data_IF_957132483088
#
_entry.id   IF_957132483088
#
_cell.length_a   1.000
_cell.length_b   1.000
_cell.length_c   1.000
_cell.angle_alpha   90.00
_cell.angle_beta   90.00
_cell.angle_gamma   90.00
#
_symmetry.space_group_name_H-M   'P 1'
#
loop_
_entity.id
_entity.type
_entity.pdbx_description
1 polymer ?
#
# COMPACT_ATOMS: atom_id res chain seq x y z
N UNK A 1 12.70 -1.96 -6.18
CA UNK A 1 11.75 -2.40 -5.32
C UNK A 1 10.73 -1.44 -5.06
N UNK A 2 11.12 -0.11 -4.84
CA UNK A 2 9.64 0.42 -4.55
C UNK A 2 9.27 1.07 -5.59
N UNK A 3 9.56 1.16 -6.95
CA UNK A 3 9.52 1.46 -8.27
C UNK A 3 8.29 0.35 -8.61
N UNK A 4 8.97 -1.06 -8.83
CA UNK A 4 8.48 -2.32 -8.82
C UNK A 4 6.57 -2.07 -8.67
N UNK A 5 7.02 -2.07 -6.84
CA UNK A 5 5.29 -2.06 -5.89
C UNK A 5 4.72 -0.41 -6.84
N UNK A 6 5.71 0.41 -7.06
CA UNK A 6 4.34 1.67 -7.74
C UNK A 6 3.47 0.88 -9.07
N UNK A 7 4.59 0.18 -10.15
CA UNK A 7 3.76 -0.26 -11.07
C UNK A 7 3.00 -1.17 -10.75
N UNK A 8 3.21 -2.49 -10.10
CA UNK A 8 2.03 -3.15 -9.44
C UNK A 8 0.94 -2.51 -8.74
N UNK A 9 0.96 -2.14 -8.30
CA UNK A 9 -0.53 -1.29 -7.48
C UNK A 9 -1.58 -0.31 -8.69
N UNK A 10 -0.53 0.02 -9.82
CA UNK A 10 -1.13 0.95 -10.81
C UNK A 10 -1.86 0.52 -11.73
N UNK A 11 -1.34 -1.33 -12.01
CA UNK A 11 -1.74 -2.16 -13.26
C UNK A 11 -2.57 -3.17 -12.43
N UNK A 12 -2.34 -4.12 -10.86
CA UNK A 12 -3.31 -4.67 -10.73
C UNK A 12 -4.49 -4.79 -10.63
N UNK A 13 -5.15 -3.69 -9.92
CA UNK A 13 -6.96 -3.62 -9.73
C UNK A 13 -7.84 -3.90 -11.13
N UNK A 14 -6.81 -3.41 -12.54
CA UNK A 14 -7.33 -3.47 -13.51
C UNK A 14 -7.53 -5.30 -14.34
N UNK A 15 -6.82 -6.09 -13.93
CA UNK A 15 -6.82 -7.31 -14.00
C UNK A 15 -8.43 -8.29 -14.28
N UNK A 16 -9.12 -8.51 -14.84
CA UNK A 16 -10.31 -9.24 -14.10
C UNK A 16 -10.53 -10.28 -13.27
N UNK A 17 -11.35 -9.96 -12.53
CA UNK A 17 -11.50 -11.19 -11.68
C UNK A 17 -11.54 -12.86 -12.18
N UNK A 18 -10.86 -13.27 -10.94
CA UNK A 18 -10.48 -15.04 -11.29
C UNK A 18 -9.41 -15.35 -12.80
N UNK A 19 -8.99 -14.25 -13.03
CA UNK A 19 -7.61 -14.23 -13.22
C UNK A 19 -6.23 -14.99 -13.12
N UNK A 20 -6.48 -16.04 -12.87
CA UNK A 20 -5.49 -16.70 -12.68
C UNK A 20 -3.99 -17.29 -13.49
N UNK A 21 -3.72 -16.57 -14.53
CA UNK A 21 -2.52 -16.55 -14.78
C UNK A 21 -1.16 -16.20 -14.96
N UNK A 22 -0.21 -17.10 -14.55
CA UNK A 22 0.81 -16.33 -14.24
C UNK A 22 1.21 -15.06 -15.14
N UNK A 23 1.71 -13.68 -14.82
CA UNK A 23 1.83 -12.78 -15.18
C UNK A 23 2.92 -11.67 -14.76
N UNK A 24 4.48 -11.91 -16.01
CA UNK A 24 5.43 -11.01 -15.38
C UNK A 24 5.60 -9.74 -16.42
N UNK A 25 5.32 -8.95 -15.28
CA UNK A 25 5.75 -7.09 -16.31
C UNK A 25 7.62 -7.08 -15.80
N UNK A 26 8.64 -6.91 -17.18
CA UNK A 26 9.77 -6.51 -16.76
C UNK A 26 10.04 -5.50 -17.56
N UNK A 27 10.69 -4.46 -16.90
CA UNK A 27 10.96 -3.21 -17.33
C UNK A 27 12.77 -2.79 -17.23
N UNK A 28 12.65 -2.73 -18.22
CA UNK A 28 14.21 -2.66 -19.01
C UNK A 28 14.99 -1.29 -19.19
N UNK A 29 16.21 -0.58 -18.47
CA UNK A 29 16.05 0.38 -18.99
C UNK A 29 17.49 0.88 -19.99
N UNK A 30 16.85 1.23 -20.93
CA UNK A 30 17.75 1.31 -22.26
C UNK A 30 18.63 2.58 -22.62
N UNK A 31 18.23 3.71 -21.72
CA UNK A 31 18.89 4.73 -21.74
C UNK A 31 18.16 5.43 -20.23
N UNK A 32 18.84 6.12 -19.92
CA UNK A 32 18.89 7.19 -18.77
C UNK A 32 19.57 8.65 -18.59
N UNK A 33 19.05 9.64 -19.09
CA UNK A 33 19.56 11.17 -19.08
C UNK A 33 19.69 11.40 -17.72
N UNK A 34 20.04 12.42 -17.07
CA UNK A 34 20.50 13.10 -15.73
C UNK A 34 19.77 14.03 -15.57
N UNK A 35 18.37 14.35 -16.42
CA UNK A 35 17.42 15.05 -15.92
C UNK A 35 15.76 14.31 -15.66
N UNK A 36 15.35 13.56 -16.31
CA UNK A 36 14.31 12.52 -16.06
C UNK A 36 14.48 11.18 -15.49
N UNK A 37 13.30 10.91 -14.24
CA UNK A 37 13.95 9.88 -13.65
C UNK A 37 12.83 9.11 -14.52
N UNK A 38 13.56 7.65 -14.60
CA UNK A 38 12.63 6.69 -15.45
C UNK A 38 11.24 6.19 -15.19
N UNK A 39 10.62 5.83 -13.76
CA UNK A 39 9.97 5.29 -12.82
C UNK A 39 8.71 5.74 -13.64
N UNK A 40 8.16 6.71 -13.41
CA UNK A 40 7.20 7.26 -14.52
C UNK A 40 6.84 6.56 -15.81
N UNK A 41 7.57 6.50 -16.69
CA UNK A 41 7.97 5.90 -18.07
C UNK A 41 7.40 4.61 -18.16
N UNK A 42 8.33 3.89 -16.69
CA UNK A 42 8.38 2.45 -16.47
C UNK A 42 7.01 2.08 -16.39
N UNK A 43 5.83 3.17 -16.06
CA UNK A 43 4.70 2.94 -15.42
C UNK A 43 3.51 2.96 -16.67
N UNK A 44 3.87 3.64 -17.48
CA UNK A 44 3.05 4.29 -18.73
C UNK A 44 3.74 2.94 -19.61
N UNK A 45 4.74 2.56 -19.82
CA UNK A 45 5.34 1.19 -20.14
C UNK A 45 4.92 0.20 -20.31
N UNK A 46 4.62 0.05 -19.20
CA UNK A 46 3.57 -1.38 -18.27
C UNK A 46 2.37 -1.34 -19.14
N UNK A 47 1.93 0.08 -18.52
CA UNK A 47 0.40 0.18 -19.40
C UNK A 47 0.25 0.06 -20.78
N UNK A 48 0.95 0.33 -21.39
CA UNK A 48 0.92 0.31 -23.28
C UNK A 48 1.20 -1.29 -23.69
N UNK A 49 2.37 -1.78 -22.66
CA UNK A 49 2.78 -2.81 -23.35
C UNK A 49 1.23 -4.35 -22.95
N UNK A 50 0.66 -3.83 -21.72
CA UNK A 50 -0.73 -4.76 -21.46
C UNK A 50 -1.88 -4.14 -22.33
N UNK A 51 -1.68 -3.01 -22.86
CA UNK A 51 -2.92 -2.46 -23.66
C UNK A 51 -3.03 -2.90 -24.99
N UNK A 52 -1.14 -3.12 -25.68
CA UNK A 52 -0.57 -3.83 -26.88
C UNK A 52 -0.47 -5.37 -26.69
N UNK A 53 -1.02 -5.61 -25.81
CA UNK A 53 -0.99 -7.35 -25.59
C UNK A 53 -2.48 -7.65 -26.03
N UNK A 54 -2.32 -9.00 -26.36
CA UNK A 54 -3.43 -9.85 -26.10
C UNK A 54 -3.99 -10.29 -24.54
N UNK A 55 -3.61 -9.92 -23.76
CA UNK A 55 -3.62 -10.32 -22.40
C UNK A 55 -5.21 -9.43 -21.80
N UNK A 56 -6.01 -10.18 -21.13
CA UNK A 56 -7.25 -9.47 -20.50
C UNK A 56 -6.64 -8.59 -19.58
N UNK A 57 -7.04 -7.33 -19.90
CA UNK A 57 -6.63 -5.87 -19.02
C UNK A 57 -7.58 -4.91 -19.12
N UNK A 58 -8.30 -4.06 -18.01
CA UNK A 58 -9.10 -3.12 -18.56
C UNK A 58 -8.61 -1.76 -18.33
N UNK A 59 -7.66 -1.43 -18.96
CA UNK A 59 -6.63 -0.37 -18.99
C UNK A 59 -6.58 0.69 -20.16
N UNK A 60 -6.21 1.05 -21.01
CA UNK A 60 -5.21 1.67 -20.31
C UNK A 60 -5.07 2.97 -19.42
N UNK A 61 -3.97 2.44 -18.54
CA UNK A 61 -3.55 3.59 -17.15
C UNK A 61 -2.65 5.12 -17.99
N UNK A 62 -2.91 6.24 -17.73
CA UNK A 62 -1.76 7.01 -17.82
C UNK A 62 -0.63 7.51 -16.22
N UNK A 63 0.39 7.64 -16.05
CA UNK A 63 1.13 8.25 -15.18
C UNK A 63 2.05 9.49 -15.34
N UNK A 64 1.48 10.19 -14.08
CA UNK A 64 2.52 11.14 -14.17
C UNK A 64 3.17 11.74 -12.51
N UNK A 65 4.19 12.26 -12.71
CA UNK A 65 4.78 13.03 -11.32
C UNK A 65 4.23 14.43 -11.62
N UNK A 66 4.14 14.45 -9.98
CA UNK A 66 3.63 16.06 -9.63
C UNK A 66 4.64 16.52 -8.54
N UNK A 67 5.26 18.00 -8.77
CA UNK A 67 6.21 18.76 -8.12
C UNK A 67 5.44 20.36 -7.84
N UNK A 68 5.69 20.70 -6.93
CA UNK A 68 5.39 21.89 -6.12
C UNK A 68 6.63 22.93 -6.34
N UNK A 69 6.51 23.49 -7.14
CA UNK A 69 7.89 24.68 -6.98
C UNK A 69 7.53 25.85 -7.11
N UNK A 70 7.88 26.88 -5.70
CA UNK A 70 7.64 27.86 -5.57
C UNK A 70 6.29 28.24 -5.54
N UNK A 71 5.32 26.86 -5.28
CA UNK A 71 3.95 27.24 -5.26
C UNK A 71 3.10 27.08 -6.70
N UNK A 72 3.75 26.59 -7.75
CA UNK A 72 3.21 26.17 -8.76
C UNK A 72 3.38 24.97 -9.45
N UNK A 73 2.27 23.77 -9.60
CA UNK A 73 2.48 22.67 -10.16
C UNK A 73 3.11 22.20 -11.55
N UNK A 74 4.11 22.05 -11.28
CA UNK A 74 4.95 20.82 -12.42
C UNK A 74 4.10 19.82 -12.44
N UNK A 75 4.97 19.00 -13.79
CA UNK A 75 4.29 17.68 -14.21
C UNK A 75 5.21 17.48 -14.87
N UNK A 76 5.88 16.25 -14.40
CA UNK A 76 7.03 15.55 -14.90
C UNK A 76 8.08 16.33 -14.53
N UNK A 77 8.10 16.82 -13.43
CA UNK A 77 9.53 17.50 -12.79
C UNK A 77 10.67 16.85 -13.44
N UNK A 78 11.66 17.68 -13.44
CA UNK A 78 13.47 17.48 -14.00
C UNK A 78 13.97 16.85 -12.21
N UNK A 79 15.23 16.07 -12.50
CA UNK A 79 15.46 16.16 -11.00
C UNK A 79 15.77 16.76 -10.22
N UNK A 80 16.36 18.21 -11.15
CA UNK A 80 16.63 19.34 -10.25
C UNK A 80 15.26 20.18 -9.94
N UNK A 81 14.30 20.25 -10.99
CA UNK A 81 13.28 20.75 -10.03
C UNK A 81 12.84 20.04 -8.67
N UNK A 82 12.70 18.45 -8.95
CA UNK A 82 12.89 17.56 -7.75
C UNK A 82 12.82 17.99 -6.53
N UNK A 83 14.65 18.30 -6.65
CA UNK A 83 14.94 19.12 -5.31
C UNK A 83 14.79 20.13 -4.68
N UNK A 84 14.14 21.02 -5.28
CA UNK A 84 13.53 22.10 -5.04
C UNK A 84 11.74 22.11 -4.98
N UNK A 85 11.58 21.03 -4.99
CA UNK A 85 10.22 20.65 -4.90
C UNK A 85 9.15 20.41 -3.74
N UNK A 86 8.51 20.92 -2.88
CA UNK A 86 7.85 20.82 -1.87
C UNK A 86 6.96 19.49 -1.92
N UNK A 87 6.57 18.53 -2.93
CA UNK A 87 5.71 17.48 -3.29
C UNK A 87 6.25 16.78 -4.37
N UNK A 88 6.54 15.53 -4.09
CA UNK A 88 6.59 14.18 -5.15
C UNK A 88 5.17 13.47 -5.18
N UNK A 89 4.49 13.61 -5.68
CA UNK A 89 2.98 13.30 -5.97
C UNK A 89 3.35 12.09 -7.60
N UNK A 90 3.25 10.92 -7.15
CA UNK A 90 2.73 10.07 -8.66
C UNK A 90 1.22 9.86 -8.26
N UNK A 91 0.75 10.10 -9.64
CA UNK A 91 -0.70 9.83 -9.84
C UNK A 91 -0.88 8.71 -10.92
N UNK A 92 -1.41 7.69 -10.64
CA UNK A 92 -1.82 6.79 -12.11
C UNK A 92 -3.01 6.60 -12.30
N UNK A 93 -3.93 7.22 -13.60
CA UNK A 93 -5.17 7.32 -13.78
C UNK A 93 -5.68 6.54 -14.73
N UNK A 94 -6.97 6.05 -14.68
CA UNK A 94 -7.70 5.09 -15.71
C UNK A 94 -8.40 5.84 -16.20
N UNK A 95 -8.97 5.58 -17.23
CA UNK A 95 -10.55 6.37 -18.23
C UNK A 95 -11.23 6.86 -17.45
N UNK A 96 -12.23 7.87 -17.70
CA UNK A 96 -12.78 8.86 -17.00
C UNK A 96 -12.19 9.38 -15.52
N UNK A 97 -11.76 9.77 -15.77
CA UNK A 97 -10.60 10.37 -14.56
C UNK A 97 -10.79 9.56 -13.42
N UNK A 98 -11.10 8.37 -12.98
CA UNK A 98 -10.70 7.52 -12.38
C UNK A 98 -9.20 7.17 -11.95
N UNK A 99 -9.12 7.37 -10.56
CA UNK A 99 -7.68 7.53 -10.08
C UNK A 99 -7.40 5.51 -9.59
N UNK A 100 -6.22 5.04 -9.80
CA UNK A 100 -6.41 4.30 -9.61
C UNK A 100 -5.04 3.77 -8.53
N UNK A 101 -4.05 5.00 -8.34
CA UNK A 101 -2.91 4.44 -7.53
C UNK A 101 -2.19 6.06 -7.41
N UNK A 102 -2.35 6.51 -6.22
CA UNK A 102 -1.63 7.63 -5.37
C UNK A 102 -0.10 7.54 -4.50
N UNK A 103 1.29 8.14 -5.03
CA UNK A 103 2.08 8.11 -3.98
C UNK A 103 2.34 9.20 -3.78
N UNK A 104 2.90 9.70 -2.39
CA UNK A 104 2.96 11.12 -2.15
C UNK A 104 4.26 11.28 -1.22
N UNK A 105 4.86 11.95 -1.34
CA UNK A 105 5.86 12.81 -0.14
C UNK A 105 5.80 14.10 -0.75
N UNK A 106 5.67 15.04 0.80
CA UNK A 106 5.44 16.26 0.84
C UNK A 106 5.89 16.76 1.87
N UNK A 107 6.67 18.30 1.94
CA UNK A 107 7.10 18.89 2.72
C UNK A 107 5.53 19.55 3.78
N UNK A 108 4.92 18.95 4.40
CA UNK A 108 3.76 19.69 5.06
C UNK A 108 3.04 20.78 4.49
N UNK A 109 2.59 20.06 3.21
CA UNK A 109 1.84 21.58 2.30
C UNK A 109 0.47 21.30 2.73
N UNK A 110 0.01 22.11 2.36
CA UNK A 110 -1.48 22.67 2.91
C UNK A 110 -2.50 21.29 2.09
N UNK A 111 -3.60 20.97 2.61
CA UNK A 111 -4.35 20.05 1.62
C UNK A 111 -5.02 20.55 0.42
N UNK A 112 -5.44 22.15 0.64
CA UNK A 112 -5.68 22.44 -0.32
C UNK A 112 -5.08 21.94 -1.84
N UNK A 113 -3.73 22.40 -1.82
CA UNK A 113 -2.48 22.34 -2.56
C UNK A 113 -2.67 20.81 -3.53
N UNK A 114 -2.38 19.80 -2.24
CA UNK A 114 -2.32 18.86 -2.30
C UNK A 114 -3.39 18.17 -3.44
N UNK A 115 -4.40 18.53 -2.72
CA UNK A 115 -5.74 18.00 -4.34
C UNK A 115 -5.96 18.36 -4.92
N UNK A 116 -5.17 19.62 -5.13
CA UNK A 116 -5.42 20.79 -6.11
C UNK A 116 -3.78 19.92 -7.47
N UNK A 117 -2.82 19.58 -6.64
CA UNK A 117 -2.15 18.76 -7.29
C UNK A 117 -2.23 17.20 -8.26
N UNK A 118 -3.15 16.92 -7.22
CA UNK A 118 -4.01 15.45 -7.51
C UNK A 118 -4.79 15.66 -8.67
N UNK A 119 -5.90 16.65 -9.08
CA UNK A 119 -6.68 17.15 -9.95
C UNK A 119 -5.95 17.31 -11.51
N UNK A 120 -4.82 18.49 -11.11
CA UNK A 120 -3.78 18.74 -11.89
C UNK A 120 -3.12 17.48 -13.30
N UNK A 121 -2.64 16.48 -12.09
CA UNK A 121 -2.08 15.48 -12.35
C UNK A 121 -2.67 14.20 -12.96
N UNK A 122 -4.38 14.50 -12.50
CA UNK A 122 -5.02 13.52 -13.21
C UNK A 122 -5.34 13.96 -14.70
N UNK A 123 -5.87 14.74 -14.59
CA UNK A 123 -6.33 15.58 -15.71
C UNK A 123 -4.74 15.46 -16.74
N UNK A 124 -3.66 15.08 -16.74
CA UNK A 124 -2.16 15.29 -17.41
C UNK A 124 -2.44 13.31 -17.78
N UNK A 125 -2.66 12.58 -16.97
CA UNK A 125 -3.19 10.81 -17.04
C UNK A 125 -3.69 10.89 -18.03
N UNK A 126 -4.68 11.17 -18.49
CA UNK A 126 -5.81 11.32 -19.64
C UNK A 126 -5.67 11.60 -21.26
N UNK A 127 -4.24 12.46 -21.16
CA UNK A 127 -4.09 13.02 -22.41
C UNK A 127 -2.35 11.77 -22.66
N UNK A 128 -1.90 10.50 -21.75
CA UNK A 128 -1.53 10.05 -22.07
C UNK A 128 -2.24 8.82 -22.27
N UNK A 129 -3.18 8.47 -21.47
CA UNK A 129 -4.49 7.55 -22.30
C UNK A 129 -5.01 7.37 -23.40
N UNK A 130 -4.99 8.42 -23.73
CA UNK A 130 -5.75 9.15 -25.24
C UNK A 130 -4.49 8.60 -26.00
N UNK A 131 -3.52 9.07 -26.05
CA UNK A 131 -2.51 8.38 -26.93
C UNK A 131 -2.25 6.99 -26.88
N UNK A 132 -2.40 5.96 -25.79
CA UNK A 132 -2.01 4.77 -26.16
C UNK A 132 -3.56 4.20 -26.33
N UNK A 133 -4.78 4.33 -26.24
CA UNK A 133 -5.86 4.36 -27.08
C UNK A 133 -5.65 4.26 -28.35
N UNK A 134 -5.15 5.74 -28.63
CA UNK A 134 -4.53 5.25 -30.08
C UNK A 134 -3.48 4.30 -30.94
N UNK A 135 -2.78 4.11 -30.00
CA UNK A 135 -1.90 3.20 -30.53
C UNK A 135 -2.45 1.72 -30.43
N UNK A 136 -3.35 1.31 -29.63
CA UNK A 136 -4.37 0.17 -29.27
C UNK A 136 -5.49 0.07 -30.95
N UNK A 137 -5.69 1.29 -30.96
CA UNK A 137 -6.34 1.06 -32.17
C UNK A 137 -6.13 0.86 -33.44
N UNK A 138 -4.82 1.33 -33.50
CA UNK A 138 -4.08 1.72 -35.02
C UNK A 138 -3.15 0.10 -34.97
N UNK A 139 -3.41 -0.77 -33.74
CA UNK A 139 -2.31 -1.99 -33.91
C UNK A 139 -3.73 -3.30 -33.68
N UNK A 140 -5.11 -3.07 -34.22
CA UNK A 140 -6.14 -4.00 -34.11
C UNK A 140 -5.81 -5.28 -33.13
N UNK A 141 -5.35 -5.24 -31.64
CA UNK A 141 -4.89 -6.50 -31.54
C UNK A 141 -6.15 -7.36 -30.80
N UNK A 142 -6.50 -8.27 -30.76
CA UNK A 142 -7.48 -8.92 -30.14
C UNK A 142 -7.10 -9.38 -28.63
N UNK A 143 -7.96 -9.41 -27.75
CA UNK A 143 -7.40 -9.74 -26.56
C UNK A 143 -8.11 -11.68 -26.63
N UNK A 144 -7.43 -12.40 -25.61
CA UNK A 144 -7.42 -13.98 -25.51
C UNK A 144 -8.44 -13.78 -25.11
N UNK A 145 -9.67 -14.63 -25.30
CA UNK A 145 -10.44 -15.13 -24.97
C UNK A 145 -10.86 -16.30 -24.18
N UNK A 146 -9.87 -17.30 -24.49
CA UNK A 146 -10.85 -18.94 -24.40
C UNK A 146 -10.19 -19.07 -23.02
N UNK A 147 -9.55 -18.40 -22.09
CA UNK A 147 -9.37 -18.53 -20.70
C UNK A 147 -10.33 -18.43 -19.60
N UNK A 148 -10.30 -19.88 -19.30
CA UNK A 148 -11.09 -20.18 -17.92
C UNK A 148 -10.80 -19.05 -16.70
N UNK A 149 -11.73 -18.15 -16.73
CA UNK A 149 -11.61 -16.75 -15.23
C UNK A 149 -12.02 -18.15 -14.05
N UNK A 150 -11.63 -18.03 -13.21
CA UNK A 150 -11.64 -18.68 -11.88
C UNK A 150 -12.64 -17.70 -10.92
N UNK A 151 -13.92 -17.46 -11.03
CA UNK A 151 -14.86 -17.10 -10.62
C UNK A 151 -15.73 -18.14 -10.01
N UNK A 152 -16.59 -17.97 -8.86
CA UNK A 152 -17.72 -18.39 -8.62
C UNK A 152 -18.27 -18.81 -9.49
N UNK A 153 -19.29 -19.82 -9.69
CA UNK A 153 -20.35 -20.17 -10.52
C UNK A 153 -21.57 -19.97 -9.55
N UNK A 154 -22.27 -19.02 -10.27
CA UNK A 154 -23.31 -18.28 -9.92
C UNK A 154 -24.81 -19.08 -8.88
N UNK A 155 -24.78 -20.63 -9.64
CA UNK A 155 -25.58 -21.10 -8.76
C UNK A 155 -24.63 -21.86 -7.52
N UNK A 156 -23.44 -22.04 -7.50
CA UNK A 156 -22.74 -22.40 -5.71
C UNK A 156 -23.00 -21.06 -4.88
N UNK A 157 -22.90 -19.94 -5.87
CA UNK A 157 -22.83 -18.89 -4.84
C UNK A 157 -23.98 -18.40 -3.94
N UNK A 158 -25.28 -18.71 -4.73
CA UNK A 158 -26.64 -18.82 -4.44
C UNK A 158 -26.88 -19.65 -3.05
N UNK A 159 -26.82 -20.75 -3.67
CA UNK A 159 -26.47 -22.18 -2.43
C UNK A 159 -25.54 -21.32 -1.29
N UNK A 160 -24.96 -21.39 -1.12
CA UNK A 160 -23.86 -20.71 -0.40
C UNK A 160 -24.89 -19.59 0.51
N UNK A 161 -25.53 -18.57 0.06
CA UNK A 161 -25.84 -17.56 0.31
C UNK A 161 -26.85 -18.13 1.15
N UNK A 162 -27.79 -19.00 0.88
CA UNK A 162 -28.92 -19.85 1.52
C UNK A 162 -28.13 -20.16 2.75
N UNK A 163 -27.41 -20.92 2.90
CA UNK A 163 -27.01 -21.37 4.00
C UNK A 163 -26.03 -20.61 5.07
N UNK A 164 -25.37 -19.58 4.39
CA UNK A 164 -24.52 -18.95 5.02
C UNK A 164 -25.04 -17.58 5.34
N UNK A 165 -25.96 -16.86 5.31
CA UNK A 165 -26.13 -15.46 5.15
C UNK A 165 -26.09 -15.22 6.62
N UNK A 166 -27.66 -15.40 7.09
CA UNK A 166 -28.03 -15.14 8.35
C UNK A 166 -26.96 -15.62 9.51
N UNK A 167 -26.18 -16.74 9.27
CA UNK A 167 -25.04 -16.82 10.67
C UNK A 167 -23.62 -15.87 10.54
N UNK A 168 -23.61 -15.70 8.90
CA UNK A 168 -22.40 -14.93 8.76
C UNK A 168 -23.11 -13.14 9.07
N UNK A 169 -24.41 -12.69 8.73
CA UNK A 169 -24.79 -11.44 9.02
C UNK A 169 -24.89 -11.06 11.03
N UNK A 170 -25.17 -12.19 11.42
CA UNK A 170 -25.06 -12.22 13.26
C UNK A 170 -23.38 -12.10 13.56
N UNK A 171 -22.84 -12.79 13.21
CA UNK A 171 -21.22 -12.33 13.28
C UNK A 171 -20.46 -11.09 13.08
N UNK A 172 -21.30 -10.37 11.98
CA UNK A 172 -20.83 -9.09 11.44
C UNK A 172 -21.58 -7.78 11.84
N UNK A 173 -22.57 -8.43 12.61
CA UNK A 173 -23.24 -7.55 13.52
C UNK A 173 -23.08 -7.66 14.79
N UNK A 174 -22.41 -8.77 15.56
CA UNK A 174 -22.11 -9.07 16.75
C UNK A 174 -20.68 -8.37 17.29
N UNK A 175 -20.72 -7.25 17.68
CA UNK A 175 -19.41 -6.25 18.33
C UNK A 175 -18.96 -6.54 19.48
N UNK A 176 -19.10 -7.65 20.39
CA UNK A 176 -18.01 -8.42 20.99
C UNK A 176 -16.57 -8.52 20.58
N UNK A 177 -17.33 -9.26 19.39
CA UNK A 177 -15.71 -9.90 18.72
C UNK A 177 -14.95 -9.05 18.37
N UNK A 178 -13.60 -9.24 18.73
CA UNK A 178 -12.14 -8.87 18.92
C UNK A 178 -11.74 -9.80 17.04
N UNK A 179 -10.58 -9.51 16.68
CA UNK A 179 -10.08 -9.99 14.97
C UNK A 179 -10.09 -11.70 15.61
N UNK A 180 -9.41 -12.15 16.83
CA UNK A 180 -8.86 -13.75 16.78
C UNK A 180 -10.63 -14.53 16.99
N UNK A 181 -11.61 -13.84 17.81
CA UNK A 181 -12.55 -14.55 17.91
C UNK A 181 -13.56 -14.26 16.55
N UNK A 182 -13.94 -13.39 15.80
CA UNK A 182 -14.37 -12.85 14.58
C UNK A 182 -14.20 -13.84 12.96
N UNK A 183 -12.96 -13.90 13.30
CA UNK A 183 -12.06 -15.28 12.13
C UNK A 183 -12.27 -16.59 12.33
N UNK A 184 -12.60 -16.73 13.71
CA UNK A 184 -12.77 -18.27 13.82
C UNK A 184 -14.53 -18.39 13.47
N UNK A 185 -15.20 -17.28 14.09
CA UNK A 185 -16.72 -18.06 13.53
C UNK A 185 -16.76 -17.73 12.72
N UNK A 186 -16.07 -16.64 11.67
CA UNK A 186 -16.35 -16.82 10.22
C UNK A 186 -16.03 -18.49 9.37
N UNK A 187 -14.63 -18.71 9.92
CA UNK A 187 -13.85 -19.90 9.24
C UNK A 187 -15.09 -21.13 9.98
N UNK A 188 -15.86 -20.87 11.01
CA UNK A 188 -16.18 -22.23 11.31
C UNK A 188 -17.82 -22.13 10.39
N UNK A 189 -18.53 -21.20 10.16
CA UNK A 189 -19.27 -21.20 9.04
C UNK A 189 -18.80 -21.84 7.92
N UNK A 190 -17.84 -21.46 7.17
CA UNK A 190 -17.27 -21.59 6.23
C UNK A 190 -16.75 -22.84 5.97
N UNK A 191 -16.20 -23.66 7.04
CA UNK A 191 -16.19 -25.05 6.84
C UNK A 191 -17.53 -25.74 6.73
N UNK A 192 -18.19 -25.47 7.51
CA UNK A 192 -19.90 -25.90 7.54
C UNK A 192 -20.39 -25.79 6.35
N UNK A 193 -20.54 -24.88 5.64
CA UNK A 193 -21.13 -24.20 4.33
C UNK A 193 -20.39 -25.11 3.30
N UNK A 194 -18.91 -25.01 3.48
CA UNK A 194 -18.01 -25.76 2.53
C UNK A 194 -18.38 -27.04 2.47
N UNK A 195 -18.90 -27.98 3.31
CA UNK A 195 -19.84 -29.44 3.28
C UNK A 195 -20.20 -29.59 2.55
N UNK A 196 -21.39 -28.60 3.10
CA UNK A 196 -22.59 -29.06 2.54
C UNK A 196 -22.55 -28.05 0.66
N UNK A 197 -21.81 -27.87 0.71
CA UNK A 197 -21.57 -27.14 -1.06
C UNK A 197 -21.26 -28.30 -1.47
N UNK A 198 -20.24 -28.85 -1.01
CA UNK A 198 -19.30 -30.27 -1.13
C UNK A 198 -20.01 -31.39 -1.80
N UNK A 199 -21.40 -31.71 -0.75
CA UNK A 199 -22.24 -32.50 -0.78
C UNK A 199 -23.14 -32.17 -1.92
N UNK A 200 -23.98 -31.15 -1.87
CA UNK A 200 -25.21 -30.92 -3.33
C UNK A 200 -24.54 -30.34 -4.55
N UNK A 201 -23.05 -30.19 -4.45
CA UNK A 201 -22.34 -29.97 -5.62
C UNK A 201 -20.85 -30.51 -6.01
N UNK A 202 -20.72 -32.27 -6.11
CA UNK A 202 -19.62 -33.41 -6.01
C UNK A 202 -18.92 -33.14 -7.22
N UNK A 203 -19.31 -32.47 -8.16
CA UNK A 203 -18.06 -32.49 -9.13
C UNK A 203 -17.82 -30.60 -9.51
N UNK A 204 -17.91 -29.83 -8.40
CA UNK A 204 -17.78 -28.90 -8.70
C UNK A 204 -15.83 -28.45 -7.98
N UNK A 205 -15.46 -27.58 -7.99
CA UNK A 205 -14.01 -27.46 -8.06
C UNK A 205 -13.60 -27.21 -6.37
N UNK A 206 -12.93 -27.62 -5.69
CA UNK A 206 -12.97 -26.89 -4.48
C UNK A 206 -12.58 -25.65 -4.16
N UNK A 207 -11.76 -25.20 -5.45
CA UNK A 207 -11.66 -24.14 -5.18
C UNK A 207 -13.04 -22.68 -5.64
N UNK A 208 -13.70 -23.31 -6.48
CA UNK A 208 -15.00 -22.98 -7.00
C UNK A 208 -16.25 -22.73 -5.21
N UNK A 209 -16.11 -24.07 -4.10
CA UNK A 209 -16.69 -23.42 -3.61
C UNK A 209 -16.54 -22.84 -2.33
N UNK A 210 -14.89 -22.87 -2.31
CA UNK A 210 -14.10 -21.58 -0.81
C UNK A 210 -14.36 -20.14 -1.67
N UNK A 211 -14.55 -19.95 -3.42
CA UNK A 211 -14.76 -18.54 -3.57
C UNK A 211 -16.30 -18.56 -3.38
N UNK A 212 -17.36 -19.17 -3.92
CA UNK A 212 -18.57 -19.33 -3.07
C UNK A 212 -18.90 -18.09 -2.20
N UNK A 213 -18.11 -19.18 -0.97
CA UNK A 213 -18.35 -19.06 0.59
C UNK A 213 -17.79 -17.36 0.39
N UNK A 214 -16.25 -16.96 0.08
CA UNK A 214 -15.73 -15.46 0.18
C UNK A 214 -16.91 -14.59 -0.69
N UNK A 215 -17.14 -14.93 -1.77
CA UNK A 215 -17.74 -14.04 -2.38
C UNK A 215 -18.96 -13.09 -1.46
N UNK A 216 -19.68 -14.16 -1.06
CA UNK A 216 -20.64 -14.30 -0.07
C UNK A 216 -20.42 -13.38 1.07
N UNK A 217 -19.66 -13.66 1.67
CA UNK A 217 -19.02 -13.29 3.19
C UNK A 217 -18.96 -11.99 2.89
N UNK A 218 -17.98 -11.85 1.73
CA UNK A 218 -17.69 -10.44 1.21
C UNK A 218 -19.16 -9.48 0.80
N UNK A 219 -19.99 -9.83 0.51
CA UNK A 219 -21.17 -9.25 -0.06
C UNK A 219 -21.90 -9.15 0.94
N UNK A 220 -21.89 -9.64 1.93
CA UNK A 220 -22.90 -9.35 3.48
C UNK A 220 -22.37 -8.70 4.12
N UNK A 221 -21.21 -8.55 4.65
CA UNK A 221 -19.61 -7.60 5.17
C UNK A 221 -19.79 -6.00 4.64
N UNK A 222 -20.10 -6.31 3.06
CA UNK A 222 -20.15 -4.95 2.44
C UNK A 222 -21.23 -4.03 3.07
N UNK A 223 -22.89 -5.34 2.46
CA UNK A 223 -24.26 -4.58 2.75
C UNK A 223 -24.33 -4.18 3.85
N UNK A 224 -24.02 -4.47 5.17
CA UNK A 224 -23.99 -4.03 6.60
C UNK A 224 -23.65 -2.93 6.90
N UNK A 225 -22.21 -2.39 6.01
CA UNK A 225 -22.19 -1.28 6.35
C UNK A 225 -22.20 -0.01 5.24
N UNK A 226 -23.26 -0.26 4.25
CA UNK A 226 -23.62 0.43 3.39
C UNK A 226 -25.37 0.68 3.95
N UNK A 227 -26.11 -0.63 4.65
CA UNK A 227 -27.24 -0.28 4.86
C UNK A 227 -27.46 0.20 6.35
N UNK A 228 -26.54 -0.22 6.98
CA UNK A 228 -26.59 0.26 8.51
C UNK A 228 -26.18 1.15 8.76
N UNK A 229 -25.16 2.03 8.14
CA UNK A 229 -23.92 2.78 8.43
C UNK A 229 -23.51 2.55 9.87
N UNK A 230 -22.90 1.40 10.27
CA UNK A 230 -21.96 0.55 11.28
C UNK A 230 -21.23 -0.14 10.59
N UNK A 231 -20.27 -0.41 11.43
CA UNK A 231 -19.15 -1.41 11.40
C UNK A 231 -19.34 -2.62 12.45
N UNK A 232 -18.55 -3.71 11.76
CA UNK A 232 -18.55 -4.69 12.04
C UNK A 232 -17.84 -4.95 13.93
N UNK A 233 -17.12 -3.94 13.86
CA UNK A 233 -16.97 -3.50 14.97
C UNK A 233 -17.34 -2.49 16.21
N UNK A 234 -18.55 -2.09 15.78
CA UNK A 234 -20.09 -1.39 16.39
C UNK A 234 -19.61 0.31 16.14
N UNK A 235 -18.49 0.66 15.45
CA UNK A 235 -18.03 1.74 15.34
C UNK A 235 -18.71 2.93 13.69
N UNK A 236 -18.90 3.42 14.18
CA UNK A 236 -19.57 4.59 13.20
C UNK A 236 -18.54 4.98 11.48
N UNK A 237 -18.25 5.30 10.19
CA UNK A 237 -17.46 5.52 9.69
C UNK A 237 -16.24 6.57 10.27
N UNK A 238 -16.33 7.09 11.15
CA UNK A 238 -15.28 8.47 11.19
C UNK A 238 -14.31 7.69 12.91
N UNK A 239 -15.01 7.07 13.36
CA UNK A 239 -14.45 6.87 14.57
C UNK A 239 -13.07 5.97 15.08
N UNK A 240 -12.75 6.57 15.36
CA UNK A 240 -11.16 5.96 15.49
C UNK A 240 -11.31 4.69 16.67
N UNK A 241 -10.08 3.93 16.52
CA UNK A 241 -10.17 2.98 17.41
C UNK A 241 -9.30 3.60 18.73
N UNK A 242 -9.50 3.18 20.05
CA UNK A 242 -8.73 3.31 21.45
C UNK A 242 -7.30 3.41 20.88
N UNK A 243 -6.66 4.19 21.17
CA UNK A 243 -5.29 4.62 20.95
C UNK A 243 -4.33 4.62 22.46
N UNK A 244 -3.63 4.01 22.31
CA UNK A 244 -3.01 4.47 23.94
C UNK A 244 -1.40 4.50 23.94
N UNK A 245 -0.34 5.08 24.46
CA UNK A 245 0.58 5.16 23.45
C UNK A 245 1.83 5.48 24.86
N UNK A 246 3.12 4.58 25.18
CA UNK A 246 4.61 4.70 26.15
C UNK A 246 5.70 5.65 25.41
N UNK A 247 6.09 5.87 26.26
CA UNK A 247 7.69 6.44 26.00
C UNK A 247 8.82 5.78 27.10
N UNK A 248 10.04 6.19 26.60
CA UNK A 248 10.85 5.70 27.92
C UNK A 248 10.80 3.83 28.48
N UNK A 249 10.57 3.18 26.92
CA UNK A 249 10.15 2.04 28.03
C UNK A 249 11.64 1.22 28.12
N UNK A 250 12.77 1.62 27.95
CA UNK A 250 14.12 0.90 27.62
C UNK A 250 14.88 2.01 28.18
N UNK A 251 16.03 2.27 29.89
CA UNK A 251 16.80 3.08 29.95
C UNK A 251 17.66 3.61 29.04
N UNK A 252 18.48 2.39 28.20
CA UNK A 252 19.35 1.70 27.19
C UNK A 252 19.18 2.63 26.50
N UNK A 253 18.23 2.80 25.61
CA UNK A 253 17.68 3.32 24.24
C UNK A 253 17.70 4.36 24.17
N UNK A 254 18.47 5.11 23.00
CA UNK A 254 18.17 6.40 22.95
C UNK A 254 16.66 7.00 23.06
N UNK A 255 16.20 6.24 22.39
CA UNK A 255 14.26 7.16 22.17
C UNK A 255 13.66 5.33 22.13
N UNK A 256 12.45 5.46 22.68
CA UNK A 256 11.90 4.16 22.48
C UNK A 256 10.40 4.52 22.95
N UNK A 257 9.25 3.94 22.20
CA UNK A 257 7.63 4.33 22.28
C UNK A 257 7.33 3.15 21.63
N UNK A 258 5.98 2.53 22.51
CA UNK A 258 5.31 1.71 22.45
C UNK A 258 3.33 2.08 21.58
N UNK A 259 3.16 1.99 20.53
CA UNK A 259 2.14 2.67 19.58
C UNK A 259 0.99 1.55 19.41
N UNK A 260 -0.34 1.75 20.50
CA UNK A 260 -1.22 0.92 19.95
C UNK A 260 -2.40 1.92 19.66
N UNK A 261 -2.96 0.84 18.45
CA UNK A 261 -4.10 1.56 18.22
C UNK A 261 -5.54 0.17 17.70
N UNK A 262 -6.39 0.04 19.18
CA UNK A 262 -6.79 -1.12 18.79
C UNK A 262 -5.66 -2.29 19.37
N UNK A 263 -6.21 -3.60 17.86
CA UNK A 263 -5.23 -4.55 18.23
C UNK A 263 -4.09 -4.44 17.29
N UNK A 264 -3.52 -3.09 16.77
CA UNK A 264 -2.07 -2.81 16.03
C UNK A 264 -1.50 -2.16 17.00
N UNK A 265 -0.08 -2.86 17.84
CA UNK A 265 1.09 -2.63 18.69
C UNK A 265 2.22 -2.90 17.38
N UNK A 266 3.12 -1.20 17.45
CA UNK A 266 4.15 -1.31 16.74
C UNK A 266 5.06 -0.69 17.92
N UNK A 267 6.40 -1.42 18.06
CA UNK A 267 7.47 -0.65 19.20
C UNK A 267 8.03 -0.02 18.00
N UNK A 268 8.51 1.10 18.57
CA UNK A 268 9.34 2.09 17.86
C UNK A 268 10.77 2.33 18.86
N UNK A 269 11.88 2.60 18.14
CA UNK A 269 12.97 2.71 18.63
C UNK A 269 13.82 3.70 18.23
N UNK A 270 14.72 4.37 18.55
CA UNK A 270 15.35 5.78 17.75
C UNK A 270 17.00 5.28 17.97
N UNK A 271 17.77 4.91 16.99
CA UNK A 271 18.97 4.59 17.27
C UNK A 271 20.18 5.62 16.69
N UNK A 272 20.91 6.21 18.06
CA UNK A 272 22.19 7.21 16.93
C UNK A 272 23.17 6.64 16.72
N UNK A 273 23.85 6.80 15.27
CA UNK A 273 24.52 6.22 14.91
C UNK A 273 26.09 7.58 14.21
N UNK A 274 27.12 6.85 13.74
CA UNK A 274 27.69 7.76 13.06
C UNK A 274 27.65 8.15 11.74
N UNK A 275 27.74 9.66 11.35
CA UNK A 275 27.73 9.58 10.03
C UNK A 275 28.35 9.26 8.70
N UNK A 276 28.94 8.49 9.34
CA UNK A 276 29.99 7.46 8.02
C UNK A 276 28.89 6.69 8.24
N UNK A 277 28.27 5.54 8.69
CA UNK A 277 27.17 4.68 8.71
C UNK A 277 26.09 4.86 7.59
N UNK A 278 25.83 6.37 7.18
CA UNK A 278 24.58 6.45 6.23
C UNK A 278 25.60 6.15 4.76
N UNK A 279 26.76 6.55 4.71
CA UNK A 279 27.03 5.89 3.43
C UNK A 279 27.28 4.64 2.80
N UNK A 280 26.37 4.38 1.62
CA UNK A 280 26.37 3.11 1.28
C UNK A 280 26.49 3.53 -0.37
N UNK A 281 27.60 3.19 -0.89
CA UNK A 281 27.91 3.05 -2.10
C UNK A 281 27.21 1.85 -2.92
N UNK A 282 26.02 1.80 -3.45
CA UNK A 282 25.97 0.61 -4.77
C UNK A 282 26.24 1.73 -6.23
N UNK A 283 26.85 1.28 -7.16
CA UNK A 283 27.49 2.19 -8.31
C UNK A 283 25.76 2.43 -8.92
N UNK A 284 24.65 1.70 -9.10
CA UNK A 284 23.84 2.07 -9.69
C UNK A 284 23.19 3.11 -8.96
N UNK A 285 22.65 3.06 -7.80
CA UNK A 285 21.99 3.78 -7.36
C UNK A 285 23.11 5.53 -7.34
N UNK A 286 24.10 5.37 -6.89
CA UNK A 286 24.55 6.33 -7.23
C UNK A 286 24.80 6.83 -8.62
N UNK A 287 25.12 6.02 -9.60
CA UNK A 287 24.56 6.46 -11.18
C UNK A 287 23.52 6.82 -11.16
N UNK A 288 22.33 6.68 -10.65
CA UNK A 288 20.86 6.81 -11.06
C UNK A 288 20.33 8.15 -9.72
N UNK A 289 20.88 8.48 -8.59
CA UNK A 289 20.18 8.50 -7.89
C UNK A 289 21.54 10.15 -7.09
N UNK A 290 23.25 9.76 -7.07
CA UNK A 290 23.97 9.93 -6.91
C UNK A 290 24.25 9.51 -5.26
N UNK A 291 25.47 9.88 -4.76
CA UNK A 291 25.43 9.63 -3.42
C UNK A 291 24.81 10.43 -2.78
N UNK A 292 23.51 9.94 -1.80
CA UNK A 292 22.69 10.68 -1.21
C UNK A 292 22.78 10.18 0.17
N UNK A 293 23.61 10.97 1.06
CA UNK A 293 23.75 10.84 2.46
C UNK A 293 22.33 11.08 3.10
N UNK A 294 21.93 9.88 3.45
CA UNK A 294 20.66 9.74 4.46
C UNK A 294 21.01 9.87 5.55
N UNK A 295 21.18 10.95 6.45
CA UNK A 295 21.36 11.07 8.29
C UNK A 295 20.01 10.37 8.98
N UNK A 296 18.86 10.60 7.50
CA UNK A 296 17.48 9.35 8.30
C UNK A 296 17.12 8.41 7.79
N UNK A 297 16.72 7.66 8.44
CA UNK A 297 16.40 6.33 7.76
C UNK A 297 15.14 5.73 8.85
N UNK A 298 14.36 4.64 7.98
CA UNK A 298 13.53 4.35 9.04
C UNK A 298 13.30 2.46 8.22
N UNK A 299 13.53 1.85 9.03
CA UNK A 299 13.71 0.26 9.03
C UNK A 299 12.15 -0.38 9.84
N UNK A 300 11.68 -0.91 8.90
CA UNK A 300 10.26 -1.54 9.37
C UNK A 300 10.59 -3.49 9.34
N UNK A 301 9.85 -3.74 10.12
CA UNK A 301 9.63 -5.36 10.26
C UNK A 301 8.59 -5.69 11.20
N UNK A 302 7.99 -6.30 9.90
CA UNK A 302 6.66 -7.10 9.79
C UNK A 302 6.51 -8.68 10.65
N UNK A 303 6.96 -9.25 11.49
CA UNK A 303 7.29 -10.72 11.87
C UNK A 303 6.01 -11.12 12.09
N UNK A 304 6.27 -12.69 11.86
CA UNK A 304 4.92 -13.16 10.94
C UNK A 304 4.29 -14.30 12.87
N UNK A 305 4.80 -13.59 13.96
CA UNK A 305 4.27 -13.91 15.00
C UNK A 305 2.90 -12.74 15.13
N UNK A 306 3.22 -11.42 14.84
CA UNK A 306 2.37 -10.15 14.49
C UNK A 306 0.89 -10.53 14.21
N UNK A 307 0.65 -11.66 13.62
CA UNK A 307 -0.83 -11.84 12.91
C UNK A 307 -0.66 -13.46 13.33
N UNK A 308 -0.36 -14.32 14.40
CA UNK A 308 -0.34 -15.47 14.95
C UNK A 308 0.27 -16.40 13.47
N UNK A 309 0.77 -16.10 12.91
CA UNK A 309 1.36 -17.22 11.95
C UNK A 309 2.82 -17.03 12.22
N UNK A 310 3.50 -18.31 11.35
CA UNK A 310 4.56 -19.16 10.95
C UNK A 310 5.25 -18.62 9.63
N UNK A 311 6.37 -17.86 9.72
CA UNK A 311 6.64 -17.53 8.11
C UNK A 311 8.89 -17.01 8.05
N UNK A 312 8.99 -17.14 7.18
CA UNK A 312 10.55 -17.00 7.01
C UNK A 312 11.00 -15.70 7.43
N UNK A 313 12.18 -15.60 8.22
CA UNK A 313 12.00 -13.87 9.04
C UNK A 313 13.43 -13.54 8.31
N UNK A 314 13.79 -14.44 6.85
CA UNK A 314 15.36 -13.96 6.38
C UNK A 314 14.90 -13.21 5.33
N UNK A 315 16.30 -12.33 4.62
CA UNK A 315 16.11 -11.60 3.41
C UNK A 315 15.18 -10.43 3.94
N UNK A 316 15.43 -9.81 2.61
CA UNK A 316 15.09 -8.77 2.47
C UNK A 316 13.47 -8.60 1.63
N UNK A 317 12.38 -8.43 2.51
CA UNK A 317 11.17 -8.50 2.40
C UNK A 317 10.44 -7.35 1.81
N UNK A 318 9.97 -7.25 0.09
CA UNK A 318 9.33 -5.97 -0.29
C UNK A 318 8.03 -5.33 0.14
N UNK A 319 7.37 -6.08 1.19
CA UNK A 319 6.21 -5.36 1.55
C UNK A 319 6.90 -4.87 2.77
N UNK A 320 7.81 -5.40 3.61
CA UNK A 320 8.56 -4.50 4.60
C UNK A 320 9.20 -3.47 4.11
N UNK A 321 9.72 -3.31 3.37
CA UNK A 321 11.05 -1.93 2.58
C UNK A 321 9.63 -1.20 2.25
N UNK A 322 8.66 -1.56 1.80
CA UNK A 322 7.88 -0.55 1.15
C UNK A 322 6.70 0.16 2.23
N UNK A 323 6.66 -0.17 3.16
CA UNK A 323 5.82 0.16 4.72
C UNK A 323 7.19 0.62 5.19
N UNK A 324 8.02 0.38 5.65
CA UNK A 324 9.54 1.35 6.02
C UNK A 324 9.61 2.76 5.48
N UNK A 325 9.88 2.52 3.61
CA UNK A 325 9.78 3.52 3.00
C UNK A 325 8.50 4.61 3.16
N UNK A 326 7.47 4.30 3.15
CA UNK A 326 6.12 4.80 3.48
C UNK A 326 6.38 5.63 4.71
N UNK A 327 6.69 5.39 6.12
CA UNK A 327 6.36 5.83 7.46
C UNK A 327 8.15 6.69 7.37
N UNK A 328 9.42 6.54 6.71
CA UNK A 328 10.30 7.12 6.65
C UNK A 328 9.65 8.45 5.85
N UNK A 329 9.38 8.28 4.97
CA UNK A 329 8.53 10.02 3.73
C UNK A 329 7.81 10.36 4.53
N UNK A 330 6.93 9.68 5.19
CA UNK A 330 6.66 10.39 6.40
C UNK A 330 6.77 11.29 7.65
N UNK A 331 7.53 10.86 8.53
CA UNK A 331 8.61 11.90 9.53
C UNK A 331 9.70 12.43 8.79
N UNK A 332 10.03 12.28 7.42
CA UNK A 332 11.50 12.98 7.12
C UNK A 332 11.33 14.56 6.84
N UNK A 333 10.32 15.06 6.75
CA UNK A 333 9.69 16.55 6.83
C UNK A 333 10.03 17.26 8.08
N UNK A 334 9.89 16.50 9.35
CA UNK A 334 9.92 17.26 10.54
C UNK A 334 11.35 16.65 10.66
N UNK A 335 12.05 15.94 10.28
CA UNK A 335 13.23 15.79 10.50
C UNK A 335 14.54 16.80 10.58
N UNK A 336 15.32 17.79 11.16
CA UNK A 336 15.81 18.57 11.47
C UNK A 336 17.40 17.93 10.25
N UNK A 337 17.69 19.30 9.40
CA UNK A 337 18.76 19.21 7.94
C UNK A 337 20.01 18.68 8.70
N UNK A 338 20.30 19.82 9.80
CA UNK A 338 21.51 19.36 10.66
C UNK A 338 21.26 18.99 11.84
N UNK A 339 21.97 17.29 11.83
CA UNK A 339 21.55 16.80 13.11
C UNK A 339 23.22 16.30 12.98
N UNK A 340 24.04 16.09 14.66
CA UNK A 340 25.26 16.03 14.58
C UNK A 340 25.69 14.34 14.52
N UNK A 341 24.05 13.17 14.49
CA UNK A 341 24.48 11.65 14.35
C UNK A 341 23.22 11.71 12.97
N UNK A 342 23.87 10.40 12.82
CA UNK A 342 22.70 9.45 11.84
C UNK A 342 21.40 9.19 12.80
N UNK A 343 20.17 9.43 12.37
CA UNK A 343 19.08 8.68 12.67
C UNK A 343 18.43 7.90 12.51
N UNK A 344 18.43 6.78 13.17
CA UNK A 344 17.82 5.20 12.57
C UNK A 344 16.56 4.95 13.30
N UNK A 345 15.11 4.89 13.05
CA UNK A 345 14.48 4.42 13.43
C UNK A 345 13.84 2.96 13.13
N UNK A 346 14.15 2.03 13.91
CA UNK A 346 13.30 1.05 13.94
C UNK A 346 12.17 0.63 14.21
N UNK A 347 11.13 0.56 13.78
CA UNK A 347 9.70 -0.08 13.50
C UNK A 347 8.88 -1.69 13.64
N UNK A 348 8.74 -2.52 14.84
CA UNK A 348 8.24 -3.35 15.10
C UNK A 348 7.19 -3.91 15.21
N UNK A 349 6.23 -4.19 14.01
CA UNK A 349 4.88 -4.77 14.59
C UNK A 349 4.99 -6.03 15.65
N UNK A 350 4.12 -5.80 16.87
CA UNK A 350 4.17 -6.75 17.19
C UNK A 350 2.80 -7.62 17.56
N UNK A 351 1.74 -6.64 16.68
CA UNK A 351 0.29 -7.01 16.81
C UNK A 351 -0.28 -6.48 15.23
N UNK A 352 -0.85 -7.41 14.55
CA UNK A 352 -1.25 -6.58 13.62
C UNK A 352 -2.79 -7.03 13.08
N UNK A 353 -3.74 -5.18 13.37
CA UNK A 353 -4.94 -5.58 12.93
C UNK A 353 -5.15 -4.59 12.11
N UNK A 354 -4.15 -4.44 10.87
CA UNK A 354 -4.39 -3.19 9.70
C UNK A 354 -3.51 -1.62 10.06
N UNK A 355 -3.00 -1.13 9.44
CA UNK A 355 -2.54 0.23 9.48
C UNK A 355 -1.34 -0.07 10.09
N UNK A 356 -0.49 -0.70 10.09
CA UNK A 356 0.89 -0.97 10.82
C UNK A 356 1.72 0.18 10.57
N UNK A 357 1.85 1.09 9.08
CA UNK A 357 2.71 1.95 8.66
C UNK A 357 2.25 2.87 9.00
N UNK A 358 1.26 3.55 9.46
CA UNK A 358 0.70 4.74 9.90
C UNK A 358 1.14 4.76 11.80
N UNK A 359 0.81 3.20 12.36
CA UNK A 359 1.17 3.31 13.18
C UNK A 359 3.16 3.40 13.61
N UNK A 360 3.74 3.11 12.96
CA UNK A 360 5.17 3.14 12.73
C UNK A 360 5.55 4.78 12.37
N UNK A 361 4.51 5.18 11.77
CA UNK A 361 5.07 6.84 11.73
C UNK A 361 4.74 7.79 13.00
N UNK A 362 3.46 7.36 13.76
CA UNK A 362 3.56 7.86 15.08
C UNK A 362 4.14 7.48 16.05
N UNK A 363 4.48 6.06 16.29
CA UNK A 363 5.65 5.41 17.29
C UNK A 363 6.67 6.18 16.85
N UNK A 364 7.37 6.08 15.56
CA UNK A 364 8.58 6.85 14.81
C UNK A 364 8.87 8.57 15.62
N UNK A 365 7.70 9.56 15.87
CA UNK A 365 7.58 10.57 16.09
C UNK A 365 7.63 10.72 17.26
N UNK A 366 7.20 9.72 18.07
CA UNK A 366 7.07 9.23 20.01
C UNK A 366 8.79 9.32 20.30
N UNK A 367 9.12 8.39 19.03
CA UNK A 367 10.57 7.21 20.12
C UNK A 367 11.30 8.55 19.70
N UNK A 368 11.32 9.16 18.64
CA UNK A 368 12.44 10.33 18.16
C UNK A 368 11.92 11.64 18.97
N UNK A 369 10.66 12.43 19.45
CA UNK A 369 10.44 13.11 20.84
C UNK A 369 11.05 12.59 22.69
N UNK A 370 11.00 11.00 22.31
CA UNK A 370 11.93 10.44 24.19
C UNK A 370 13.70 10.73 23.41
N UNK A 371 13.84 10.60 22.37
CA UNK A 371 15.28 10.54 22.40
C UNK A 371 15.40 11.84 22.62
N UNK A 372 15.23 12.70 21.94
CA UNK A 372 15.09 14.18 22.11
C UNK A 372 15.34 14.51 23.76
N UNK A 373 14.04 14.04 24.54
CA UNK A 373 14.19 14.55 25.94
C UNK A 373 15.97 14.14 26.69
N UNK A 374 15.94 12.84 25.92
CA UNK A 374 17.47 12.33 26.76
C UNK A 374 18.07 12.57 26.14
N UNK A 375 19.08 13.37 25.22
CA UNK A 375 20.22 14.61 24.60
C UNK A 375 20.15 14.96 23.45
N UNK A 376 20.03 16.32 23.12
CA UNK A 376 19.93 16.41 21.80
C UNK A 376 18.69 17.38 20.83
N UNK A 377 18.35 18.15 21.00
CA UNK A 377 16.76 18.93 20.14
C UNK A 377 16.81 18.82 18.60
N UNK A 378 15.33 17.79 18.78
CA UNK A 378 15.16 17.61 17.63
C UNK A 378 13.84 18.44 17.82
N UNK A 379 13.68 19.49 17.44
CA UNK A 379 12.65 20.39 17.14
C UNK A 379 11.74 19.55 16.26
N UNK A 380 10.88 19.29 16.33
CA UNK A 380 9.76 18.46 15.70
C UNK A 380 9.14 19.44 15.45
N UNK A 381 9.26 20.71 14.06
CA UNK A 381 8.17 21.34 13.29
C UNK A 381 6.81 21.13 13.79
#
# INVERSE_FOLDING_TARGET
ILTSRLIDRSIRPLFPAGYYYDTQIICNLLAVDDSYSPEVQAINAASAALALSDIPWNGPIGAVRVGMIDGEVVINPTRKEMSSSTLNLVVSGAPRSHIVMLEAAADNILQQDFCHAIKVGLKHTQQIIQGIQQLERERGIKKRTDQKLFTAPEEIVKYAQQLASEKVTAVFSDFTHDKISRDEAINKIRLETEEQLKEKFPGADSYEITESFNVVAKEIFRNLIMNEYRRCDGRDFTTLRNISCEVDLFKTLHGSALFQRGQTQVLCTVTFDSLESSIKSDLITTVASGIKEKNFMLHYEFPPYATNEIGRVSGSNRRELGHGALAEKALKPVIPDKFPFTIRVTSEVLESNGSSSMASACGGTLALMDAEEKNICIILL
#
